data_IF_564714907545
#
_entry.id   IF_564714907545
#
_cell.length_a   1.000
_cell.length_b   1.000
_cell.length_c   1.000
_cell.angle_alpha   90.00
_cell.angle_beta   90.00
_cell.angle_gamma   90.00
#
_symmetry.space_group_name_H-M   'P 1'
#
loop_
_entity.id
_entity.type
_entity.pdbx_description
1 polymer ?
#
# COMPACT_ATOMS: atom_id res chain seq x y z
N UNK A 1 5.49 -17.84 27.93
CA UNK A 1 5.55 -16.70 26.70
C UNK A 1 4.61 -15.44 26.50
N UNK A 2 5.21 -13.85 26.93
CA UNK A 2 4.52 -12.87 26.43
C UNK A 2 4.53 -12.37 25.08
N UNK A 3 3.63 -11.79 24.76
CA UNK A 3 3.59 -10.90 23.94
C UNK A 3 3.13 -9.64 24.14
N UNK A 4 4.11 -8.40 23.95
CA UNK A 4 3.86 -6.96 24.37
C UNK A 4 3.78 -6.19 23.33
N UNK A 5 2.54 -5.44 23.06
CA UNK A 5 2.40 -4.10 22.20
C UNK A 5 2.27 -3.18 22.95
N UNK A 6 3.17 -2.10 22.44
CA UNK A 6 3.23 -0.86 22.91
C UNK A 6 2.96 0.26 22.00
N UNK A 7 2.12 1.02 21.92
CA UNK A 7 1.70 2.33 21.35
C UNK A 7 2.92 3.28 21.89
N UNK A 8 3.56 3.92 21.01
CA UNK A 8 4.63 5.36 21.76
C UNK A 8 4.02 6.56 20.20
N UNK A 9 3.95 7.74 20.92
CA UNK A 9 3.45 8.67 20.21
C UNK A 9 5.36 9.28 19.25
N UNK A 10 5.40 10.47 18.71
CA UNK A 10 6.37 11.06 17.96
C UNK A 10 7.61 11.15 19.43
N UNK A 11 7.01 11.67 19.92
CA UNK A 11 7.91 12.02 20.91
C UNK A 11 8.34 10.90 22.09
N UNK A 12 8.18 10.04 21.69
CA UNK A 12 8.53 8.42 22.46
C UNK A 12 7.78 8.00 23.57
N UNK A 13 6.74 9.07 23.74
CA UNK A 13 5.58 9.16 25.22
C UNK A 13 4.60 7.78 25.32
N UNK A 14 4.35 6.63 25.94
CA UNK A 14 3.58 5.91 26.05
C UNK A 14 1.99 6.17 25.78
N UNK A 15 1.21 5.66 24.94
CA UNK A 15 0.08 6.07 25.03
C UNK A 15 -1.08 4.70 24.88
N UNK A 16 -0.48 3.87 24.41
CA UNK A 16 -1.13 2.31 24.85
C UNK A 16 -0.29 1.36 25.36
N UNK A 17 -0.69 0.32 25.95
CA UNK A 17 -0.12 -1.10 25.57
C UNK A 17 -1.13 -1.97 26.18
N UNK A 18 -1.28 -3.20 25.89
CA UNK A 18 -0.94 -4.83 25.77
C UNK A 18 -0.37 -5.44 26.02
N UNK A 19 -0.18 -6.57 26.80
CA UNK A 19 0.13 -7.84 26.68
C UNK A 19 -0.71 -9.03 27.06
N UNK A 20 0.02 -10.22 26.38
CA UNK A 20 -0.88 -11.78 26.05
C UNK A 20 0.30 -12.85 26.68
N UNK A 21 0.07 -13.46 27.50
CA UNK A 21 0.42 -14.70 28.04
C UNK A 21 -0.11 -15.75 27.15
N UNK A 22 0.80 -16.51 26.83
CA UNK A 22 0.85 -17.74 26.28
C UNK A 22 1.10 -18.95 25.81
N UNK A 23 1.60 -20.34 25.77
CA UNK A 23 2.51 -21.35 25.72
C UNK A 23 2.13 -21.83 24.20
N UNK A 24 3.36 -21.56 23.36
CA UNK A 24 3.85 -22.27 22.31
C UNK A 24 4.16 -23.59 22.16
N UNK A 25 3.90 -24.61 21.66
CA UNK A 25 4.28 -25.47 21.19
C UNK A 25 5.47 -25.92 20.44
N UNK A 26 6.61 -26.58 20.47
CA UNK A 26 7.61 -26.61 19.11
C UNK A 26 6.57 -26.49 17.97
N UNK A 27 7.44 -26.04 17.14
CA UNK A 27 6.74 -25.56 15.46
C UNK A 27 5.43 -24.85 15.42
N UNK A 28 4.97 -24.67 16.60
CA UNK A 28 3.51 -24.30 16.78
C UNK A 28 3.62 -22.53 16.23
N UNK A 29 2.46 -21.98 15.50
CA UNK A 29 2.30 -21.09 15.19
C UNK A 29 0.71 -20.60 15.77
N UNK A 30 0.92 -19.32 16.12
CA UNK A 30 -0.27 -18.76 17.54
C UNK A 30 -0.47 -17.30 16.67
N UNK A 31 -1.51 -16.59 16.33
CA UNK A 31 -1.94 -15.44 16.29
C UNK A 31 -2.99 -14.48 16.66
N UNK A 32 -2.52 -13.40 17.81
CA UNK A 32 -3.27 -13.08 18.45
C UNK A 32 -3.64 -11.34 17.64
N UNK A 33 -5.04 -11.37 18.12
CA UNK A 33 -5.33 -9.92 17.80
C UNK A 33 -5.50 -9.05 19.30
N UNK A 34 -5.11 -7.72 18.92
CA UNK A 34 -5.22 -6.43 19.92
C UNK A 34 -5.88 -5.12 19.62
N UNK A 35 -7.26 -4.83 20.51
CA UNK A 35 -7.17 -3.44 19.87
C UNK A 35 -7.19 -2.85 20.77
N UNK A 36 -6.74 -1.14 19.98
CA UNK A 36 -6.09 -0.56 21.17
C UNK A 36 -7.50 1.08 20.56
N UNK A 37 -7.57 1.61 21.93
CA UNK A 37 -8.44 2.85 21.97
C UNK A 37 -7.39 4.15 22.29
N UNK A 38 -7.23 4.86 21.17
CA UNK A 38 -6.70 6.09 21.45
C UNK A 38 -7.74 7.44 21.37
N UNK A 39 -7.62 8.19 22.62
CA UNK A 39 -7.99 9.21 22.94
C UNK A 39 -8.20 10.28 21.96
N UNK A 40 -8.63 10.62 21.35
CA UNK A 40 -8.23 12.14 20.37
C UNK A 40 -7.00 12.07 19.31
N UNK A 41 -6.84 10.85 18.65
CA UNK A 41 -5.27 10.82 17.90
C UNK A 41 -5.27 11.76 17.23
N UNK A 42 -3.98 11.74 17.09
CA UNK A 42 -3.39 12.57 16.09
C UNK A 42 -3.14 12.00 14.83
N UNK A 43 -3.96 12.43 13.37
CA UNK A 43 -3.72 11.43 12.55
C UNK A 43 -3.11 12.16 11.72
N UNK A 44 -2.84 10.76 10.41
CA UNK A 44 -1.69 11.03 9.87
C UNK A 44 -2.02 12.00 8.36
N UNK A 45 -2.03 12.92 7.98
CA UNK A 45 -2.92 13.84 7.18
C UNK A 45 -2.09 14.34 5.98
N UNK A 46 -1.27 13.32 5.13
CA UNK A 46 -0.95 13.49 3.98
C UNK A 46 0.40 14.44 4.38
N UNK A 47 0.41 15.49 3.19
CA UNK A 47 1.86 16.42 3.31
C UNK A 47 1.17 17.44 3.91
N UNK A 48 -0.12 18.07 5.13
CA UNK A 48 -0.34 18.54 5.94
C UNK A 48 0.20 18.37 7.22
N UNK A 49 0.24 17.03 7.88
CA UNK A 49 0.95 16.81 9.08
C UNK A 49 0.92 14.91 8.41
N UNK A 50 2.25 14.27 8.61
CA UNK A 50 2.22 13.40 8.32
C UNK A 50 2.78 12.48 9.60
N UNK A 51 1.88 12.30 10.83
CA UNK A 51 2.31 12.13 11.55
C UNK A 51 2.11 10.72 12.18
N UNK A 52 2.87 9.98 12.68
CA UNK A 52 3.40 8.38 12.58
C UNK A 52 3.98 8.67 14.10
N UNK A 53 2.60 7.40 14.99
CA UNK A 53 3.05 6.68 15.56
C UNK A 53 3.98 5.38 15.52
N UNK A 54 4.52 4.45 16.76
CA UNK A 54 5.56 3.41 16.70
C UNK A 54 4.79 2.58 17.38
N UNK A 55 4.47 1.30 16.94
CA UNK A 55 4.25 0.04 17.45
C UNK A 55 5.52 -0.56 17.51
N UNK A 56 5.27 -0.80 18.68
CA UNK A 56 6.65 -2.15 19.62
C UNK A 56 6.03 -3.17 19.86
N UNK A 57 6.56 -4.35 18.96
CA UNK A 57 6.13 -5.86 19.87
C UNK A 57 7.11 -6.40 20.26
N UNK A 58 6.42 -7.22 21.74
CA UNK A 58 8.06 -7.38 22.02
C UNK A 58 7.42 -9.19 22.70
N UNK A 59 8.71 -10.08 22.23
CA UNK A 59 8.42 -11.67 22.57
C UNK A 59 9.28 -11.47 23.95
N UNK A 60 8.51 -11.78 25.02
CA UNK A 60 9.44 -11.80 26.47
C UNK A 60 9.25 -13.27 26.94
N UNK A 61 9.98 -13.31 27.46
CA UNK A 61 10.42 -14.80 27.97
C UNK A 61 11.12 -14.81 29.64
N UNK A 62 10.12 -15.06 30.98
CA UNK A 62 11.25 -14.82 31.89
C UNK A 62 11.72 -13.74 32.24
N UNK A 63 11.20 -12.56 31.70
CA UNK A 63 11.12 -10.91 32.52
C UNK A 63 11.86 -10.67 31.29
N UNK A 64 12.81 -11.42 29.91
CA UNK A 64 13.44 -10.99 29.15
C UNK A 64 13.05 -11.08 27.59
N UNK A 65 13.09 -9.74 26.98
CA UNK A 65 12.78 -9.39 25.93
C UNK A 65 13.75 -10.35 24.79
N UNK A 66 13.02 -10.88 24.00
CA UNK A 66 14.10 -12.18 23.52
C UNK A 66 13.69 -11.83 22.13
N UNK A 67 12.68 -11.22 21.27
CA UNK A 67 12.51 -10.64 20.06
C UNK A 67 11.74 -9.50 20.20
N UNK A 68 11.94 -8.34 19.53
CA UNK A 68 11.31 -6.96 19.18
C UNK A 68 10.81 -6.77 17.99
N UNK A 69 10.00 -6.19 17.54
CA UNK A 69 9.68 -5.68 16.05
C UNK A 69 9.04 -4.39 16.33
N UNK A 70 9.78 -3.13 15.60
CA UNK A 70 9.15 -1.81 15.26
C UNK A 70 8.32 -1.75 14.53
N UNK A 71 7.39 -1.49 14.02
CA UNK A 71 6.48 -0.55 12.56
C UNK A 71 6.24 0.81 13.32
N UNK A 72 5.98 1.62 12.02
CA UNK A 72 5.24 2.54 11.96
C UNK A 72 3.84 2.47 12.24
N UNK A 73 3.14 3.25 12.48
CA UNK A 73 1.40 3.64 12.87
C UNK A 73 1.17 5.25 12.49
N UNK A 74 0.52 5.21 11.41
CA UNK A 74 -0.34 6.30 10.88
C UNK A 74 -1.68 6.11 10.67
N UNK A 75 -2.15 7.06 11.60
CA UNK A 75 -4.08 6.74 11.95
C UNK A 75 -4.53 7.39 10.90
N UNK A 76 -5.63 7.10 10.47
CA UNK A 76 -5.73 7.85 8.89
C UNK A 76 -7.63 7.25 8.36
N UNK A 77 -8.02 7.88 7.92
CA UNK A 77 -9.27 7.34 6.98
C UNK A 77 -9.69 7.68 5.75
N UNK A 78 -9.12 7.05 4.56
CA UNK A 78 -9.68 7.06 3.35
C UNK A 78 -11.09 6.99 2.99
N UNK A 79 -11.50 7.80 1.70
CA UNK A 79 -12.51 8.28 1.52
C UNK A 79 -12.42 8.55 0.12
N UNK A 80 -13.54 7.85 -0.95
CA UNK A 80 -13.50 8.04 -2.52
C UNK A 80 -14.72 8.15 -2.73
N UNK A 81 -15.55 9.62 -2.67
CA UNK A 81 -17.41 9.78 -3.02
C UNK A 81 -16.81 9.98 -4.88
N UNK A 82 -17.69 9.07 -5.45
CA UNK A 82 -18.09 9.29 -6.38
C UNK A 82 -18.48 10.46 -6.87
N UNK A 83 -18.31 11.33 -7.80
CA UNK A 83 -18.51 12.68 -8.41
C UNK A 83 -17.69 13.94 -7.74
N UNK A 84 -17.69 13.84 -6.20
CA UNK A 84 -16.56 14.84 -5.69
C UNK A 84 -15.43 14.57 -5.54
N UNK A 85 -14.63 13.08 -5.37
CA UNK A 85 -13.44 12.92 -5.32
C UNK A 85 -12.71 12.28 -4.23
N UNK A 86 -11.36 12.25 -3.62
CA UNK A 86 -10.78 11.70 -2.78
C UNK A 86 -10.84 12.77 -1.05
N UNK A 87 -11.32 11.82 -0.38
CA UNK A 87 -10.84 12.45 1.21
C UNK A 87 -10.50 11.92 2.13
N UNK A 88 -9.30 12.65 3.01
CA UNK A 88 -8.17 12.21 3.73
C UNK A 88 -8.99 12.64 5.26
N UNK A 89 -9.33 11.75 6.27
CA UNK A 89 -9.84 11.93 7.30
C UNK A 89 -10.89 13.28 7.65
N UNK A 90 -12.09 12.58 6.37
CA UNK A 90 -13.08 13.95 5.68
C UNK A 90 -12.84 15.39 5.55
N UNK A 91 -11.51 15.25 5.13
CA UNK A 91 -11.17 16.50 4.57
C UNK A 91 -11.08 16.24 2.62
N UNK A 92 -11.80 16.82 1.86
CA UNK A 92 -11.21 16.84 0.31
C UNK A 92 -9.69 16.80 0.41
N UNK A 93 -8.83 15.93 -0.75
CA UNK A 93 -7.28 15.82 -0.48
C UNK A 93 -7.19 15.58 -1.82
N UNK A 94 -6.32 16.83 -2.56
CA UNK A 94 -6.15 17.15 -3.78
C UNK A 94 -4.87 15.60 -4.38
N UNK A 95 -5.19 14.92 -5.48
CA UNK A 95 -4.46 13.98 -5.89
C UNK A 95 -3.74 14.11 -7.10
N UNK A 96 -2.94 15.06 -6.77
CA UNK A 96 -1.58 15.22 -8.19
C UNK A 96 -0.48 14.70 -8.07
N UNK A 97 -0.11 14.22 -8.92
CA UNK A 97 0.97 13.25 -8.79
C UNK A 97 1.28 12.71 -9.97
N UNK A 98 2.61 11.95 -9.85
CA UNK A 98 3.41 11.04 -11.28
C UNK A 98 3.38 9.31 -10.33
N UNK A 99 3.25 9.02 -11.95
CA UNK A 99 3.96 7.45 -12.21
C UNK A 99 5.72 7.40 -11.66
N UNK A 100 5.83 6.36 -11.02
CA UNK A 100 7.24 6.24 -10.79
C UNK A 100 8.03 4.65 -11.43
N UNK A 101 8.69 4.84 -11.73
CA UNK A 101 9.86 3.48 -12.12
C UNK A 101 10.98 3.48 -11.45
N UNK A 102 11.04 1.97 -10.15
CA UNK A 102 12.41 1.78 -9.96
C UNK A 102 13.81 1.51 -10.71
N UNK A 103 14.07 2.27 -11.51
CA UNK A 103 15.19 2.09 -12.70
C UNK A 103 15.87 4.09 -12.63
N UNK A 104 17.05 3.88 -13.02
CA UNK A 104 18.02 4.56 -13.56
C UNK A 104 18.77 4.44 -14.38
N UNK A 105 19.00 5.81 -15.47
CA UNK A 105 19.98 5.20 -16.29
C UNK A 105 21.58 5.27 -15.94
N UNK A 106 22.31 3.84 -16.44
CA UNK A 106 23.35 3.17 -15.85
C UNK A 106 23.33 2.34 -14.83
N UNK A 107 22.30 2.48 -14.10
CA UNK A 107 22.17 1.50 -12.30
C UNK A 107 21.13 0.58 -12.73
N UNK A 108 19.87 0.63 -14.05
CA UNK A 108 19.01 -0.08 -13.49
C UNK A 108 18.12 -0.18 -12.61
N UNK A 109 17.46 -0.93 -12.13
CA UNK A 109 16.93 -1.50 -10.67
C UNK A 109 17.90 -1.23 -9.64
N UNK A 110 19.25 -1.31 -9.64
CA UNK A 110 19.76 -1.64 -8.62
C UNK A 110 20.51 -0.05 -7.84
N UNK A 111 19.36 0.87 -7.21
CA UNK A 111 19.07 1.49 -6.95
C UNK A 111 19.46 1.63 -5.02
N UNK A 112 20.16 2.61 -4.64
CA UNK A 112 20.39 3.27 -3.27
C UNK A 112 19.50 3.76 -2.76
N UNK A 113 19.16 4.32 -1.59
CA UNK A 113 18.46 4.89 -0.90
C UNK A 113 18.49 6.66 -1.22
N UNK A 114 19.64 7.18 -1.60
CA UNK A 114 20.25 8.40 -2.51
C UNK A 114 19.41 8.39 -3.37
N UNK A 115 19.31 7.48 -4.52
CA UNK A 115 18.27 7.95 -5.33
C UNK A 115 16.82 7.94 -5.23
N UNK A 116 16.41 7.03 -4.23
CA UNK A 116 15.44 6.88 -3.66
C UNK A 116 14.83 8.44 -3.42
N UNK A 117 15.71 8.91 -2.39
CA UNK A 117 15.77 10.31 -1.70
C UNK A 117 15.19 11.46 -2.95
N UNK A 118 16.69 10.94 -3.98
CA UNK A 118 16.17 12.32 -5.21
C UNK A 118 15.41 12.39 -5.66
N UNK A 119 14.77 11.12 -5.54
CA UNK A 119 13.10 11.16 -6.87
C UNK A 119 12.22 11.52 -6.04
N UNK A 120 11.95 11.12 -4.81
CA UNK A 120 10.79 11.66 -3.90
C UNK A 120 10.77 13.45 -3.51
N UNK A 121 12.50 14.07 -3.10
CA UNK A 121 12.63 15.55 -3.11
C UNK A 121 12.17 15.90 -4.87
N UNK A 122 12.72 15.39 -5.85
CA UNK A 122 12.07 16.11 -7.12
C UNK A 122 10.91 15.81 -7.18
N UNK A 123 10.12 14.79 -6.87
CA UNK A 123 8.17 14.47 -6.58
C UNK A 123 7.59 15.47 -6.23
N UNK A 124 8.39 16.05 -5.00
CA UNK A 124 7.50 16.65 -3.68
C UNK A 124 8.16 18.19 -4.23
N UNK A 125 9.21 18.16 -5.02
CA UNK A 125 9.42 19.95 -5.24
C UNK A 125 8.10 20.18 -6.53
N UNK A 126 7.81 19.46 -7.62
CA UNK A 126 6.88 20.14 -8.39
C UNK A 126 5.33 20.01 -7.82
N UNK A 127 5.11 19.72 -6.32
CA UNK A 127 4.22 19.89 -5.56
C UNK A 127 3.25 18.54 -5.84
N UNK A 128 3.75 17.26 -5.95
CA UNK A 128 3.12 16.36 -6.22
C UNK A 128 2.48 15.76 -4.47
N UNK A 129 1.37 15.27 -4.63
CA UNK A 129 0.59 14.82 -3.40
C UNK A 129 0.32 13.18 -3.25
N UNK A 130 0.66 12.78 -4.47
CA UNK A 130 0.44 11.31 -4.46
C UNK A 130 1.80 10.46 -5.67
N UNK A 131 1.73 9.63 -5.53
CA UNK A 131 2.82 8.88 -6.55
C UNK A 131 2.27 7.34 -7.02
N UNK A 132 2.07 6.98 -8.32
CA UNK A 132 1.96 5.09 -8.25
C UNK A 132 2.97 5.05 -8.29
N UNK A 133 3.52 3.85 -7.72
CA UNK A 133 4.48 3.11 -7.45
C UNK A 133 4.60 1.81 -9.14
N UNK A 134 4.73 2.36 -10.44
CA UNK A 134 4.41 1.74 -11.32
C UNK A 134 5.62 0.32 -11.72
N UNK A 135 4.99 -0.92 -12.59
CA UNK A 135 4.05 -1.48 -12.25
C UNK A 135 4.21 -2.68 -11.10
N UNK A 136 4.82 -2.63 -10.48
CA UNK A 136 5.75 -3.74 -9.39
C UNK A 136 5.81 -2.84 -7.62
N UNK A 137 6.11 -3.99 -6.99
CA UNK A 137 6.60 -3.39 -5.66
C UNK A 137 7.57 -3.17 -5.76
N UNK A 138 7.95 -1.62 -5.11
CA UNK A 138 9.31 -1.28 -5.21
C UNK A 138 9.79 -1.48 -3.89
N UNK A 139 11.24 -0.37 -3.59
CA UNK A 139 11.97 -0.85 -2.12
C UNK A 139 10.82 -0.69 -1.31
N UNK A 140 11.12 -0.75 0.03
CA UNK A 140 10.50 -1.32 1.12
C UNK A 140 11.07 0.20 1.78
N UNK A 141 12.00 0.53 1.91
CA UNK A 141 12.61 1.96 2.33
C UNK A 141 11.73 3.17 1.46
N UNK A 142 11.13 3.09 0.23
CA UNK A 142 10.42 4.16 -0.18
C UNK A 142 8.87 4.19 0.30
N UNK A 143 8.62 3.03 0.45
CA UNK A 143 7.22 2.87 1.33
C UNK A 143 7.17 3.97 3.05
N UNK A 144 8.31 3.53 3.37
CA UNK A 144 8.51 4.19 4.60
C UNK A 144 9.00 5.77 4.62
N UNK A 145 9.65 6.10 3.32
CA UNK A 145 9.77 7.36 3.43
C UNK A 145 8.78 8.28 2.41
N UNK A 146 7.47 7.81 1.84
CA UNK A 146 6.45 7.97 1.86
C UNK A 146 5.33 8.31 2.82
N UNK A 147 5.44 7.77 3.65
CA UNK A 147 4.72 8.36 5.13
C UNK A 147 5.30 8.78 5.65
N UNK A 148 6.64 9.12 6.03
CA UNK A 148 7.62 10.13 6.37
C UNK A 148 6.91 11.85 6.23
N UNK A 149 7.04 11.51 4.56
CA UNK A 149 7.13 12.69 3.43
C UNK A 149 5.22 12.98 3.43
N UNK A 150 4.45 12.11 3.70
CA UNK A 150 3.35 12.50 4.04
C UNK A 150 2.62 12.40 2.21
N UNK A 151 3.02 11.36 1.27
CA UNK A 151 2.83 11.17 0.14
C UNK A 151 2.15 10.15 -0.04
N UNK A 152 0.76 9.81 -1.14
CA UNK A 152 -0.10 8.90 -0.95
C UNK A 152 0.29 7.72 -2.04
N UNK A 153 0.10 6.61 -1.65
CA UNK A 153 0.60 5.51 -2.53
C UNK A 153 -0.29 4.92 -3.42
N UNK A 154 -0.38 4.69 -4.52
CA UNK A 154 -0.80 3.62 -4.88
C UNK A 154 0.46 2.59 -5.57
N UNK A 155 0.02 1.59 -4.88
CA UNK A 155 1.03 0.30 -4.75
C UNK A 155 -0.01 -0.95 -5.86
N UNK A 156 1.12 -1.66 -6.69
CA UNK A 156 0.69 -2.56 -7.98
C UNK A 156 1.58 -3.74 -8.14
N UNK A 157 0.73 -4.60 -8.51
CA UNK A 157 1.67 -6.37 -8.79
C UNK A 157 2.04 -5.93 -10.79
N UNK A 158 3.08 -6.86 -10.38
CA UNK A 158 3.63 -6.21 -12.06
C UNK A 158 2.72 -7.41 -12.98
N UNK A 159 1.16 -7.47 -12.98
CA UNK A 159 0.32 -8.01 -14.12
C UNK A 159 -0.11 -7.03 -15.21
N UNK A 160 1.03 -6.98 -16.43
CA UNK A 160 0.88 -5.76 -17.18
C UNK A 160 0.51 -7.07 -18.64
N UNK A 161 -0.28 -6.06 -19.33
CA UNK A 161 -0.42 -6.31 -20.73
C UNK A 161 -0.71 -7.30 -21.24
N UNK A 162 0.37 -8.21 -21.27
CA UNK A 162 -0.19 -9.79 -22.02
C UNK A 162 -0.72 -11.16 -20.80
N UNK A 163 -1.01 -11.95 -21.47
CA UNK A 163 -1.48 -12.63 -20.53
C UNK A 163 -1.01 -14.10 -21.10
N UNK A 164 -0.40 -15.63 -20.44
CA UNK A 164 0.55 -16.22 -20.95
C UNK A 164 -1.43 -17.18 -20.53
N UNK A 165 -1.98 -17.05 -19.87
CA UNK A 165 -2.62 -18.28 -19.22
C UNK A 165 -2.30 -18.93 -17.81
N UNK A 166 -1.08 -18.38 -17.40
CA UNK A 166 -0.62 -19.61 -16.45
C UNK A 166 -0.07 -18.53 -15.23
N UNK A 167 -0.22 -17.26 -15.11
CA UNK A 167 0.14 -16.36 -14.10
C UNK A 167 -0.94 -16.14 -12.64
N UNK A 168 -1.94 -16.89 -12.42
CA UNK A 168 -2.89 -17.06 -11.50
C UNK A 168 -2.29 -16.89 -10.24
N UNK A 169 -1.28 -18.37 -10.20
CA UNK A 169 -0.58 -18.55 -9.12
C UNK A 169 -0.11 -17.45 -8.73
N UNK A 170 1.22 -17.41 -9.49
CA UNK A 170 2.31 -16.18 -8.94
C UNK A 170 1.58 -14.52 -8.37
N UNK A 171 0.64 -14.41 -9.25
CA UNK A 171 -0.23 -12.84 -9.15
C UNK A 171 -1.37 -12.82 -8.02
N UNK A 172 -1.31 -14.11 -7.59
CA UNK A 172 -2.12 -14.15 -5.87
C UNK A 172 -1.30 -14.32 -5.00
N UNK A 173 -0.03 -14.83 -5.61
CA UNK A 173 1.27 -14.87 -4.40
C UNK A 173 2.09 -13.49 -4.42
N UNK A 174 2.22 -12.80 -5.32
CA UNK A 174 2.91 -11.81 -5.05
C UNK A 174 1.68 -10.68 -4.56
N UNK A 175 0.52 -10.69 -4.70
CA UNK A 175 -0.61 -9.47 -4.47
C UNK A 175 -0.35 -9.85 -2.78
N UNK A 176 -0.42 -11.00 -2.46
CA UNK A 176 -0.62 -11.09 -0.81
C UNK A 176 0.32 -11.33 -0.16
N UNK A 177 1.93 -10.74 -0.80
CA UNK A 177 3.38 -11.21 -0.27
C UNK A 177 3.07 -8.90 -0.34
N UNK A 178 2.79 -8.29 -1.77
CA UNK A 178 2.62 -6.72 -1.30
C UNK A 178 1.50 -6.28 -0.24
N UNK A 179 0.69 -7.06 0.24
CA UNK A 179 -0.33 -6.47 0.73
C UNK A 179 0.17 -6.41 2.66
N UNK A 180 0.45 -7.67 2.76
CA UNK A 180 1.35 -8.28 4.00
C UNK A 180 2.55 -7.52 4.23
N UNK A 181 3.39 -7.43 3.64
CA UNK A 181 4.79 -6.24 3.67
C UNK A 181 4.29 -5.23 4.17
N UNK A 182 3.73 -4.40 3.32
CA UNK A 182 3.10 -3.04 2.95
C UNK A 182 1.79 -2.77 3.97
N UNK A 183 1.10 -3.22 4.44
CA UNK A 183 -0.22 -3.06 5.18
C UNK A 183 0.01 -2.21 6.43
N UNK A 184 1.46 -1.84 7.34
CA UNK A 184 1.50 -1.20 7.72
C UNK A 184 1.42 0.60 7.85
N UNK A 185 1.35 0.51 6.29
CA UNK A 185 2.03 1.84 5.48
C UNK A 185 0.88 3.07 5.67
N UNK A 186 0.67 3.97 6.15
CA UNK A 186 -0.60 4.60 6.28
C UNK A 186 -0.50 5.28 4.70
N UNK A 187 0.61 5.52 4.27
CA UNK A 187 0.72 6.17 2.72
C UNK A 187 -0.25 5.37 1.59
N UNK A 188 -0.40 4.16 1.94
CA UNK A 188 -0.90 3.23 0.85
C UNK A 188 -2.36 3.68 0.91
N UNK A 189 -3.20 3.94 -0.22
CA UNK A 189 -4.88 3.74 -0.01
C UNK A 189 -5.06 2.72 -1.07
N UNK A 190 -4.58 2.08 -1.89
CA UNK A 190 -4.94 1.59 -3.20
C UNK A 190 -3.94 0.44 -3.51
N UNK A 191 -4.46 -0.91 -3.84
CA UNK A 191 -3.76 -2.47 -4.27
C UNK A 191 -4.13 -2.33 -5.89
N UNK A 192 -3.18 -1.93 -6.33
CA UNK A 192 -3.24 -2.47 -8.02
C UNK A 192 -3.26 -3.49 -8.59
N UNK A 193 -4.33 -4.08 -9.30
CA UNK A 193 -4.47 -5.62 -9.49
C UNK A 193 -3.78 -5.97 -10.68
N UNK A 194 -4.01 -5.12 -11.84
CA UNK A 194 -3.33 -5.52 -12.96
C UNK A 194 -3.26 -3.72 -13.81
N UNK A 195 -2.28 -3.50 -14.63
CA UNK A 195 -2.37 -3.00 -15.88
C UNK A 195 -2.74 -2.87 -17.17
N UNK A 196 -3.41 -2.56 -17.86
CA UNK A 196 -3.49 -2.44 -19.27
C UNK A 196 -3.87 -3.72 -19.62
N UNK A 197 -4.31 -4.86 -19.09
CA UNK A 197 -4.05 -6.38 -19.62
C UNK A 197 -5.69 -6.16 -20.67
N UNK A 198 -5.14 -6.38 -22.15
CA UNK A 198 -5.64 -6.40 -22.89
C UNK A 198 -6.36 -7.77 -23.95
N UNK A 199 -6.28 -8.74 -22.93
CA UNK A 199 -6.68 -9.90 -23.87
C UNK A 199 -7.75 -10.25 -23.05
N UNK A 200 -9.44 -10.00 -22.82
CA UNK A 200 -10.63 -10.11 -22.00
C UNK A 200 -11.15 -11.37 -22.47
N UNK A 201 -10.09 -12.23 -22.07
CA UNK A 201 -11.26 -14.12 -21.83
C UNK A 201 -11.41 -14.05 -20.69
N UNK A 202 -12.41 -15.23 -20.56
CA UNK A 202 -12.90 -15.73 -19.21
C UNK A 202 -11.91 -15.94 -18.17
N UNK A 203 -10.53 -16.62 -18.87
CA UNK A 203 -9.37 -16.82 -17.63
C UNK A 203 -8.96 -15.39 -17.20
N UNK A 204 -8.65 -14.19 -17.73
CA UNK A 204 -8.54 -13.18 -17.00
C UNK A 204 -9.47 -12.19 -16.56
N UNK A 205 -10.51 -12.19 -16.41
CA UNK A 205 -11.84 -12.36 -15.90
C UNK A 205 -11.80 -12.33 -14.70
N UNK A 206 -11.72 -14.17 -14.58
CA UNK A 206 -11.68 -15.02 -13.50
C UNK A 206 -10.31 -14.60 -12.15
N UNK A 207 -9.35 -14.06 -13.03
CA UNK A 207 -8.19 -13.79 -12.48
C UNK A 207 -8.28 -12.59 -11.98
N UNK A 208 -8.59 -11.84 -12.66
CA UNK A 208 -8.90 -10.35 -12.03
C UNK A 208 -9.91 -10.33 -11.36
N UNK A 209 -10.54 -10.95 -10.74
CA UNK A 209 -11.75 -10.96 -9.68
C UNK A 209 -11.56 -11.62 -8.79
N UNK A 210 -10.75 -12.73 -8.09
CA UNK A 210 -9.98 -13.71 -7.83
C UNK A 210 -8.58 -12.91 -7.03
N UNK A 211 -7.91 -11.77 -7.85
CA UNK A 211 -7.10 -10.95 -6.75
C UNK A 211 -7.86 -9.52 -6.16
N UNK A 212 -9.07 -9.48 -6.73
CA UNK A 212 -10.12 -8.42 -5.78
C UNK A 212 -10.53 -8.93 -4.61
N UNK A 213 -10.75 -10.24 -4.68
CA UNK A 213 -11.37 -10.97 -3.82
C UNK A 213 -10.21 -10.89 -2.40
N UNK A 214 -9.02 -11.30 -3.33
CA UNK A 214 -8.04 -11.81 -2.47
C UNK A 214 -7.44 -10.60 -1.24
N UNK A 215 -7.41 -9.60 -1.86
CA UNK A 215 -7.15 -8.02 -1.49
C UNK A 215 -7.75 -7.68 -0.68
N UNK A 216 -9.54 -8.32 -0.70
CA UNK A 216 -10.20 -7.38 0.58
C UNK A 216 -10.53 -8.55 1.28
N UNK A 217 -9.82 -9.73 1.22
CA UNK A 217 -9.92 -10.84 1.84
C UNK A 217 -8.26 -10.41 3.22
N UNK A 218 -7.28 -10.06 2.75
CA UNK A 218 -5.90 -9.63 3.02
C UNK A 218 -6.32 -8.35 3.97
N UNK A 219 -6.49 -7.26 3.20
CA UNK A 219 -6.77 -5.89 3.54
C UNK A 219 -8.84 -5.73 3.40
N UNK A 220 -9.53 -5.22 4.20
CA UNK A 220 -10.77 -4.64 3.85
C UNK A 220 -10.92 -3.53 3.72
N UNK A 221 -10.32 -2.31 4.26
CA UNK A 221 -10.13 -1.53 4.40
C UNK A 221 -9.56 -0.39 2.91
N UNK A 222 -8.54 -0.87 2.55
CA UNK A 222 -8.25 -1.04 1.30
C UNK A 222 -9.16 -0.65 0.11
N UNK A 223 -8.79 0.30 -1.08
CA UNK A 223 -9.40 -0.19 -2.36
C UNK A 223 -8.85 -1.04 -3.09
N UNK A 224 -9.18 -1.39 -3.90
CA UNK A 224 -8.45 -1.94 -5.23
C UNK A 224 -8.67 -1.19 -6.27
N UNK A 225 -7.82 -1.25 -7.38
CA UNK A 225 -7.67 -0.69 -8.85
C UNK A 225 -7.34 -1.53 -9.72
N UNK A 226 -8.27 -1.41 -11.21
CA UNK A 226 -7.88 -1.84 -12.26
C UNK A 226 -7.77 -1.18 -13.42
N UNK A 227 -6.29 -0.84 -14.16
CA UNK A 227 -5.87 -0.16 -14.71
C UNK A 227 -6.29 -0.30 -16.33
N UNK A 228 -7.27 0.21 -17.21
CA UNK A 228 -7.06 0.12 -18.00
C UNK A 228 -6.26 1.10 -19.27
N UNK A 229 -6.14 0.30 -21.09
CA UNK A 229 -5.54 1.16 -21.76
C UNK A 229 -6.94 1.26 -22.65
N UNK A 230 -6.82 2.43 -23.70
CA UNK A 230 -7.38 2.77 -24.44
C UNK A 230 -8.65 2.58 -24.66
N UNK A 231 -9.82 3.19 -23.87
CA UNK A 231 -11.50 2.50 -24.70
C UNK A 231 -12.28 1.45 -24.08
N UNK A 232 -11.43 0.65 -22.81
CA UNK A 232 -11.78 -0.87 -23.03
C UNK A 232 -12.69 -1.03 -21.70
N UNK A 233 -13.25 0.28 -21.20
CA UNK A 233 -14.03 0.64 -19.70
C UNK A 233 -14.70 -0.17 -19.37
N UNK A 234 -15.53 -0.77 -20.20
CA UNK A 234 -17.07 -1.47 -19.83
C UNK A 234 -16.42 -2.87 -19.67
N UNK A 235 -15.28 -3.09 -19.61
CA UNK A 235 -14.87 -4.47 -20.26
C UNK A 235 -14.66 -5.21 -18.82
N UNK A 236 -15.13 -6.81 -18.25
CA UNK A 236 -15.55 -7.40 -16.79
C UNK A 236 -13.91 -7.14 -16.20
N UNK A 237 -12.88 -7.15 -17.33
CA UNK A 237 -11.38 -7.23 -16.07
C UNK A 237 -10.97 -6.21 -15.71
N UNK A 238 -11.69 -5.05 -16.21
CA UNK A 238 -11.48 -3.59 -15.57
C UNK A 238 -12.64 -3.49 -14.37
N UNK A 239 -13.65 -4.22 -14.64
CA UNK A 239 -15.21 -3.94 -13.90
C UNK A 239 -14.77 -4.74 -12.21
N UNK A 240 -13.72 -5.31 -12.01
CA UNK A 240 -13.27 -6.20 -11.03
C UNK A 240 -12.47 -5.64 -9.82
N UNK A 241 -12.70 -4.14 -9.69
CA UNK A 241 -11.53 -3.58 -7.96
C UNK A 241 -12.97 -2.44 -8.51
N UNK A 242 -12.78 -1.69 -6.73
CA UNK A 242 -13.32 -0.64 -6.87
C UNK A 242 -13.31 0.60 -7.26
N UNK A 243 -12.27 0.66 -7.93
CA UNK A 243 -11.65 1.60 -8.68
C UNK A 243 -11.45 1.41 -10.14
N UNK A 244 -11.51 2.20 -10.96
CA UNK A 244 -11.47 2.25 -12.12
C UNK A 244 -10.07 3.10 -12.88
N UNK A 245 -8.84 2.81 -12.94
CA UNK A 245 -7.64 3.47 -13.39
C UNK A 245 -8.15 3.83 -15.21
N UNK A 246 -7.95 4.84 -15.89
CA UNK A 246 -7.71 5.12 -17.20
C UNK A 246 -6.13 6.01 -17.56
N UNK A 247 -5.58 4.76 -18.71
CA UNK A 247 -4.17 5.66 -19.11
C UNK A 247 -5.34 6.28 -20.06
N UNK A 248 -4.27 7.39 -20.27
CA UNK A 248 -4.69 8.42 -21.57
C UNK A 248 -3.25 9.08 -21.83
N UNK A 249 -3.09 9.30 -22.72
CA UNK A 249 -1.77 9.49 -23.82
C UNK A 249 -2.13 11.12 -24.47
N UNK A 250 -2.28 12.06 -23.84
CA UNK A 250 -3.05 12.68 -24.90
C UNK A 250 -1.09 13.82 -24.91
N UNK A 251 -1.23 13.92 -26.15
CA UNK A 251 -0.46 14.65 -27.26
C UNK A 251 0.94 13.67 -27.06
N UNK A 252 0.74 12.35 -26.67
CA UNK A 252 1.68 11.42 -27.09
C UNK A 252 1.55 10.19 -28.33
N UNK A 253 0.70 9.29 -27.91
CA UNK A 253 -0.39 8.36 -28.58
C UNK A 253 -1.51 8.86 -29.13
N UNK A 254 -2.02 10.14 -28.18
CA UNK A 254 -3.73 10.08 -28.37
C UNK A 254 -2.96 11.49 -29.00
N UNK A 255 -4.11 11.79 -30.91
CA UNK A 255 -4.31 12.98 -31.33
C UNK A 255 -5.42 14.25 -30.61
N UNK A 256 -4.94 14.96 -30.27
CA UNK A 256 -6.17 16.10 -29.58
C UNK A 256 -7.46 16.28 -30.29
#
# INVERSE_FOLDING_TARGET
LTLQNTIYDQEGKLVATQSRSFDLTPQGVQSFEADFKIKNPTLWQGRKNPYLYKIVSRLIRNGKVIDEVVQPLGLRKYEIVAGEGFYLNGEKYPMYGVTRHQDWWGLGSALKNENHDFDLATIMDIGATTVRFAHYQQSDYLYSRCDSLGLIIWAEIPFVNRVSGQEAENARNQLRELIRQSFNHPSIYVWGLHNEVYHPHEYTKELTRSLHDLAKTEDPDRYTVSVNGYGHMEHPVNLNADIQGMNRYFGWYEKK
#
